data_IF_368607059448
#
_entry.id   IF_368607059448
#
_cell.length_a   1.000
_cell.length_b   1.000
_cell.length_c   1.000
_cell.angle_alpha   90.00
_cell.angle_beta   90.00
_cell.angle_gamma   90.00
#
_symmetry.space_group_name_H-M   'P 1'
#
loop_
_entity.id
_entity.type
_entity.pdbx_description
1 polymer ?
#
# COMPACT_ATOMS: atom_id res chain seq x y z
N UNK A 1 24.53 -17.00 19.55
CA UNK A 1 24.83 -16.02 19.13
C UNK A 1 23.89 -15.74 17.65
N UNK A 2 23.81 -14.37 17.58
CA UNK A 2 22.17 -14.25 16.71
C UNK A 2 22.63 -14.29 15.45
N UNK A 3 21.41 -15.14 14.87
CA UNK A 3 22.12 -15.30 13.53
C UNK A 3 21.94 -13.88 12.19
N UNK A 4 22.09 -12.87 12.98
CA UNK A 4 21.52 -11.39 12.19
C UNK A 4 22.25 -10.55 12.58
N UNK A 5 23.49 -10.56 12.85
CA UNK A 5 24.69 -9.91 13.02
C UNK A 5 24.99 -9.20 11.36
N UNK A 6 25.22 -10.91 10.89
CA UNK A 6 25.64 -11.28 9.40
C UNK A 6 25.33 -10.28 8.01
N UNK A 7 23.90 -9.78 8.38
CA UNK A 7 23.16 -9.54 7.60
C UNK A 7 23.35 -7.86 7.22
N UNK A 8 23.56 -6.76 8.25
CA UNK A 8 24.19 -5.33 8.15
C UNK A 8 25.41 -5.41 7.29
N UNK A 9 26.35 -6.26 7.79
CA UNK A 9 27.73 -6.61 7.30
C UNK A 9 27.95 -6.80 5.43
N UNK A 10 26.32 -7.95 5.02
CA UNK A 10 26.59 -7.92 3.45
C UNK A 10 25.57 -6.61 2.74
N UNK A 11 25.29 -5.85 3.58
CA UNK A 11 24.67 -4.62 2.40
C UNK A 11 25.27 -3.20 2.58
N UNK A 12 27.01 -3.46 3.30
CA UNK A 12 27.51 -1.92 4.07
C UNK A 12 28.45 -2.31 2.28
N UNK A 13 28.47 -3.54 1.04
CA UNK A 13 29.42 -3.28 -0.06
C UNK A 13 28.58 -3.09 -0.90
N UNK A 14 27.11 -2.58 -1.23
CA UNK A 14 25.81 -2.59 -2.23
C UNK A 14 25.00 -1.39 -2.27
N UNK A 15 25.25 -0.55 -0.83
CA UNK A 15 24.51 0.72 -0.69
C UNK A 15 25.55 1.60 -0.34
N UNK A 16 24.27 3.04 -0.69
CA UNK A 16 24.89 4.23 0.04
C UNK A 16 24.98 4.77 1.44
N UNK A 17 25.06 3.10 2.16
CA UNK A 17 25.15 3.24 3.93
C UNK A 17 25.99 4.15 4.27
N UNK A 18 25.69 5.07 5.04
CA UNK A 18 26.92 5.71 5.55
C UNK A 18 27.56 4.80 6.62
N UNK A 19 28.92 4.87 6.73
CA UNK A 19 29.68 3.64 7.50
C UNK A 19 29.73 4.87 8.83
N UNK A 20 29.41 4.35 9.97
CA UNK A 20 29.79 4.65 11.29
C UNK A 20 30.03 3.93 12.17
N UNK A 21 31.09 4.72 13.52
CA UNK A 21 32.18 4.05 14.22
C UNK A 21 31.18 2.57 15.08
N UNK A 22 29.98 2.57 15.00
CA UNK A 22 29.46 1.83 15.65
C UNK A 22 29.75 0.43 14.79
N UNK A 23 29.59 0.49 13.22
CA UNK A 23 29.72 -0.34 12.43
C UNK A 23 31.44 -1.75 12.81
N UNK A 24 32.66 -0.46 13.49
CA UNK A 24 33.77 -1.32 13.83
C UNK A 24 33.32 -1.85 15.40
N UNK A 25 32.30 -1.40 16.10
CA UNK A 25 32.53 -2.31 17.56
C UNK A 25 31.59 -3.34 17.51
N UNK A 26 30.84 -3.22 16.09
CA UNK A 26 29.94 -4.33 16.70
C UNK A 26 30.32 -5.20 15.20
N UNK A 27 31.28 -5.08 14.67
CA UNK A 27 31.96 -5.79 13.62
C UNK A 27 32.20 -7.27 14.03
N UNK A 28 31.68 -8.59 13.46
CA UNK A 28 32.22 -9.59 14.00
C UNK A 28 33.05 -10.64 13.13
N UNK A 29 33.95 -10.78 13.16
CA UNK A 29 34.51 -11.46 11.34
C UNK A 29 34.52 -12.94 11.70
N UNK A 30 33.95 -13.75 12.62
CA UNK A 30 33.23 -15.19 12.84
C UNK A 30 31.97 -15.06 12.25
N UNK A 31 31.26 -14.05 11.90
CA UNK A 31 29.79 -13.93 11.15
C UNK A 31 29.81 -14.55 9.40
N UNK A 32 28.94 -15.36 9.46
CA UNK A 32 28.94 -15.63 8.12
C UNK A 32 28.14 -14.68 7.22
N UNK A 33 28.67 -13.83 5.64
CA UNK A 33 27.81 -13.46 5.33
C UNK A 33 26.39 -13.77 4.75
N UNK A 34 25.31 -13.34 4.97
CA UNK A 34 23.63 -14.13 5.10
C UNK A 34 23.04 -13.65 3.62
N UNK A 35 23.13 -14.81 3.29
CA UNK A 35 22.53 -14.70 1.70
C UNK A 35 20.97 -14.49 1.86
N UNK A 36 20.98 -12.76 1.43
CA UNK A 36 19.47 -12.85 1.56
C UNK A 36 18.50 -13.69 0.09
N UNK A 37 18.94 -14.54 -0.79
CA UNK A 37 18.25 -15.08 -1.01
C UNK A 37 17.39 -16.17 0.05
N UNK A 38 18.03 -16.83 1.39
CA UNK A 38 17.65 -17.86 2.25
C UNK A 38 16.13 -16.96 3.10
N UNK A 39 15.80 -15.82 3.06
CA UNK A 39 15.01 -15.25 3.38
C UNK A 39 14.01 -15.85 2.35
N UNK A 40 12.54 -16.13 3.53
CA UNK A 40 11.27 -16.33 2.54
C UNK A 40 10.58 -15.24 2.21
N UNK A 41 10.45 -15.06 0.97
CA UNK A 41 9.97 -14.11 0.44
C UNK A 41 8.96 -13.65 0.77
N UNK A 42 8.06 -14.12 1.54
CA UNK A 42 6.42 -13.15 2.43
C UNK A 42 7.36 -13.74 3.83
N UNK A 43 6.48 -12.61 4.23
CA UNK A 43 6.63 -12.51 5.76
C UNK A 43 5.74 -11.57 6.06
N UNK A 44 4.93 -11.88 7.51
CA UNK A 44 4.51 -11.00 8.14
C UNK A 44 4.94 -10.76 9.45
N UNK A 45 5.09 -9.35 10.24
CA UNK A 45 5.80 -9.04 11.66
C UNK A 45 4.42 -8.52 12.17
N UNK A 46 4.15 -9.85 13.12
CA UNK A 46 3.13 -9.64 13.42
C UNK A 46 3.09 -8.60 15.03
N UNK A 47 4.05 -8.11 15.43
CA UNK A 47 3.47 -6.92 16.26
C UNK A 47 3.65 -5.44 15.70
N UNK A 48 3.79 -5.58 14.50
CA UNK A 48 4.25 -4.55 13.64
C UNK A 48 2.71 -4.74 12.89
N UNK A 49 2.07 -5.76 12.94
CA UNK A 49 1.16 -5.90 11.82
C UNK A 49 1.34 -5.28 10.19
N UNK A 50 2.28 -5.70 9.66
CA UNK A 50 2.63 -5.64 8.67
C UNK A 50 2.99 -6.51 7.52
N UNK A 51 2.96 -6.97 6.53
CA UNK A 51 3.61 -7.95 5.42
C UNK A 51 4.07 -7.18 4.22
N UNK A 52 5.56 -8.36 4.27
CA UNK A 52 5.95 -8.04 3.08
C UNK A 52 5.91 -9.65 1.82
N UNK A 53 6.02 -9.28 0.87
CA UNK A 53 5.80 -10.36 -0.21
C UNK A 53 7.14 -9.83 -1.19
N UNK A 54 7.17 -11.53 -1.66
CA UNK A 54 8.13 -10.61 -2.92
C UNK A 54 8.23 -12.13 -3.66
N UNK A 55 8.58 -11.63 -5.10
CA UNK A 55 9.16 -12.69 -6.44
C UNK A 55 10.31 -12.71 -5.72
N UNK A 56 11.43 -12.57 -5.41
CA UNK A 56 12.67 -12.62 -4.79
C UNK A 56 13.35 -11.96 -3.89
N UNK A 57 13.69 -12.56 -2.53
CA UNK A 57 14.65 -11.88 -1.11
C UNK A 57 15.99 -11.47 -1.68
N UNK A 58 16.45 -11.61 -2.97
CA UNK A 58 17.77 -10.95 -3.64
C UNK A 58 18.16 -9.91 -4.84
N UNK A 59 17.18 -10.09 -6.13
CA UNK A 59 16.96 -9.03 -6.94
C UNK A 59 16.32 -7.98 -6.59
N UNK A 60 17.14 -7.04 -7.05
CA UNK A 60 17.17 -5.46 -6.87
C UNK A 60 15.89 -5.31 -7.58
N UNK A 61 15.71 -6.01 -8.70
CA UNK A 61 14.13 -5.70 -9.82
C UNK A 61 12.88 -6.66 -9.65
N UNK A 62 12.86 -7.11 -8.39
CA UNK A 62 12.09 -8.18 -7.59
C UNK A 62 10.48 -7.10 -7.58
N UNK A 63 9.33 -7.66 -7.83
CA UNK A 63 8.26 -7.21 -7.39
C UNK A 63 7.84 -7.76 -5.68
N UNK A 64 7.85 -6.25 -5.23
CA UNK A 64 7.69 -6.62 -4.05
C UNK A 64 6.44 -5.43 -3.49
N UNK A 65 5.53 -6.42 -2.63
CA UNK A 65 4.37 -5.28 -1.63
C UNK A 65 4.75 -5.31 -0.38
N UNK A 66 4.73 -4.09 0.17
CA UNK A 66 4.39 -3.69 1.68
C UNK A 66 2.72 -3.46 2.14
N UNK A 67 2.27 -4.27 3.08
CA UNK A 67 1.06 -4.20 3.20
C UNK A 67 1.14 -3.66 5.00
N UNK A 68 0.44 -2.44 4.91
CA UNK A 68 -0.27 -2.27 6.24
C UNK A 68 -1.22 -2.81 6.81
N UNK A 69 -1.23 -3.23 8.06
CA UNK A 69 -2.17 -3.82 8.83
C UNK A 69 -2.74 -3.49 10.24
N UNK A 70 -2.89 -3.59 11.06
CA UNK A 70 -2.71 -3.45 12.39
C UNK A 70 -3.64 -2.74 12.89
N UNK A 71 -3.52 -1.54 13.82
CA UNK A 71 -4.63 -0.77 14.95
C UNK A 71 -3.95 0.77 14.25
N UNK A 72 -5.54 2.04 14.33
CA UNK A 72 -5.06 3.18 14.33
C UNK A 72 -5.16 3.55 15.73
N UNK A 73 -4.95 3.05 16.56
CA UNK A 73 -4.44 3.43 18.15
C UNK A 73 -3.39 4.00 18.50
N UNK A 74 -3.48 5.36 19.14
CA UNK A 74 -1.92 6.13 19.04
C UNK A 74 -1.57 6.92 17.74
N UNK A 75 -3.05 7.33 17.18
CA UNK A 75 -3.05 8.36 15.84
C UNK A 75 -1.22 9.51 16.28
N UNK A 76 -1.83 9.89 17.06
CA UNK A 76 -0.70 11.34 17.80
C UNK A 76 0.77 11.00 17.76
N UNK A 77 1.24 9.13 17.97
CA UNK A 77 2.35 8.65 17.80
C UNK A 77 3.01 8.26 16.77
N UNK A 78 2.49 9.21 15.45
CA UNK A 78 3.20 9.10 14.39
C UNK A 78 2.47 7.93 13.36
N UNK A 79 1.34 6.94 14.13
CA UNK A 79 0.56 6.65 13.32
C UNK A 79 -0.81 7.74 12.41
N UNK A 80 -0.81 6.71 11.06
CA UNK A 80 -1.52 6.99 9.56
C UNK A 80 -3.04 6.51 9.93
N UNK A 81 -4.07 6.78 9.49
CA UNK A 81 -5.28 5.78 8.99
C UNK A 81 -5.17 5.55 7.93
N UNK A 82 -4.49 4.51 8.00
CA UNK A 82 -4.05 3.85 7.05
C UNK A 82 -3.82 1.85 6.20
N UNK A 83 -4.76 1.72 7.56
CA UNK A 83 -4.93 0.22 7.86
C UNK A 83 -5.41 -0.62 6.44
N UNK A 84 -4.92 -1.02 6.12
CA UNK A 84 -4.96 -1.68 4.52
C UNK A 84 -4.45 -1.14 3.40
N UNK A 85 -3.59 0.18 3.74
CA UNK A 85 -2.49 0.69 2.41
C UNK A 85 -1.31 -0.50 1.80
N UNK A 86 -1.05 -0.07 0.63
CA UNK A 86 0.25 -0.81 0.30
C UNK A 86 1.31 -0.07 -0.10
N UNK A 87 2.06 -0.20 -0.72
CA UNK A 87 3.25 0.31 -1.65
C UNK A 87 3.72 -1.05 -2.37
N UNK A 88 3.90 -0.54 -3.47
CA UNK A 88 4.45 -1.45 -4.42
C UNK A 88 6.14 -1.36 -5.28
N UNK A 89 6.70 -1.80 -4.73
CA UNK A 89 7.61 -1.80 -5.78
C UNK A 89 8.01 -2.96 -7.11
N UNK A 90 8.56 -2.49 -8.26
CA UNK A 90 9.07 -3.47 -9.30
C UNK A 90 10.34 -3.21 -10.60
N UNK A 91 10.48 -3.87 -11.15
CA UNK A 91 11.71 -3.29 -11.89
C UNK A 91 12.86 -2.26 -11.53
N UNK A 92 13.05 -2.34 -9.84
CA UNK A 92 14.06 -1.42 -9.36
C UNK A 92 13.02 0.02 -9.00
N UNK A 93 11.93 0.13 -9.14
CA UNK A 93 11.15 1.27 -9.26
C UNK A 93 10.00 0.82 -8.11
N UNK A 94 10.07 2.35 -7.87
CA UNK A 94 8.51 2.59 -6.90
C UNK A 94 7.50 3.34 -7.49
N UNK A 95 6.57 2.14 -7.66
CA UNK A 95 5.44 2.30 -8.41
C UNK A 95 4.11 3.12 -7.73
N UNK A 96 4.13 2.38 -6.58
CA UNK A 96 2.83 2.55 -5.90
C UNK A 96 3.38 2.93 -4.29
N UNK A 97 3.02 4.28 -3.68
CA UNK A 97 3.64 5.23 -2.44
C UNK A 97 2.73 5.38 -1.73
N UNK A 98 3.35 5.58 -0.24
CA UNK A 98 2.86 6.54 0.34
C UNK A 98 3.06 8.12 0.43
N UNK A 99 2.29 9.14 0.61
CA UNK A 99 2.99 10.21 0.14
C UNK A 99 3.93 11.06 1.52
N UNK A 100 4.53 10.09 2.77
CA UNK A 100 5.42 10.00 3.80
C UNK A 100 4.51 10.94 5.49
N UNK A 101 5.32 11.81 5.62
CA UNK A 101 5.15 12.47 7.39
C UNK A 101 4.17 13.63 6.74
N UNK A 102 3.30 13.98 7.39
CA UNK A 102 3.10 15.26 7.44
C UNK A 102 3.62 16.01 8.97
N UNK A 103 4.64 17.14 7.86
CA UNK A 103 5.09 17.72 9.06
C UNK A 103 4.42 19.01 10.33
N UNK A 104 3.33 19.88 9.80
CA UNK A 104 2.78 20.49 10.09
C UNK A 104 0.99 19.61 11.24
N UNK A 105 1.33 18.51 11.69
CA UNK A 105 0.94 17.81 12.58
C UNK A 105 0.76 18.89 14.35
N UNK A 106 -0.28 19.48 14.79
CA UNK A 106 -0.45 19.73 15.96
C UNK A 106 -0.86 21.29 16.03
N UNK A 107 -1.61 21.52 15.28
CA UNK A 107 -2.64 22.80 14.84
C UNK A 107 -3.97 22.36 15.43
N UNK A 108 -4.70 21.16 14.40
CA UNK A 108 -5.66 20.14 14.56
C UNK A 108 -5.55 18.58 14.49
N UNK A 109 -6.76 18.22 14.51
CA UNK A 109 -6.65 16.42 14.75
C UNK A 109 -5.84 15.89 13.75
N UNK A 110 -5.13 15.00 14.19
CA UNK A 110 -3.97 14.49 12.88
C UNK A 110 -4.45 13.90 11.98
N UNK A 111 -5.93 13.50 11.93
CA UNK A 111 -6.56 13.08 10.91
C UNK A 111 -7.66 14.00 9.82
N UNK A 112 -7.28 15.26 10.17
CA UNK A 112 -7.86 16.00 9.31
C UNK A 112 -6.82 16.89 8.04
N UNK A 113 -5.19 15.92 8.08
CA UNK A 113 -4.50 16.14 7.35
C UNK A 113 -4.50 15.09 6.29
N UNK A 114 -4.44 15.36 5.02
CA UNK A 114 -4.39 14.57 4.01
C UNK A 114 -3.63 13.24 3.84
N UNK A 115 -2.07 13.66 4.32
CA UNK A 115 -1.37 12.88 4.18
C UNK A 115 -1.55 11.69 5.21
N UNK A 116 -1.84 11.53 6.24
CA UNK A 116 -2.84 11.30 7.69
C UNK A 116 -4.15 10.11 7.43
N UNK A 117 -4.77 10.97 6.22
CA UNK A 117 -6.08 10.21 6.47
C UNK A 117 -6.27 9.48 5.68
N UNK A 118 -6.85 8.91 5.42
CA UNK A 118 -7.03 7.35 4.44
C UNK A 118 -7.40 7.77 3.26
N UNK A 119 -7.50 8.87 2.99
CA UNK A 119 -7.92 9.63 1.14
C UNK A 119 -6.45 9.65 0.94
N UNK A 120 -5.25 10.08 1.64
CA UNK A 120 -3.65 10.25 0.96
C UNK A 120 -3.04 8.83 0.90
N UNK A 121 -3.93 7.83 1.54
CA UNK A 121 -2.90 6.51 1.19
C UNK A 121 -3.46 5.75 -0.02
N UNK A 122 -3.28 4.54 0.06
CA UNK A 122 -3.47 3.81 -1.43
C UNK A 122 -4.63 2.67 -0.46
N UNK A 123 -5.83 2.89 -0.49
CA UNK A 123 -7.10 2.48 -0.07
C UNK A 123 -8.20 2.66 -0.80
N UNK A 124 -9.38 2.29 -0.25
CA UNK A 124 -10.90 1.70 -0.68
C UNK A 124 -11.39 3.41 0.92
N UNK A 125 -12.16 4.44 0.48
CA UNK A 125 -12.66 5.01 0.68
C UNK A 125 -14.49 4.88 0.20
N UNK A 126 -14.54 4.76 2.21
CA UNK A 126 -16.54 5.01 1.96
C UNK A 126 -17.45 5.79 2.31
N UNK A 127 -17.77 6.40 2.25
CA UNK A 127 -19.05 7.64 2.71
C UNK A 127 -17.89 8.90 2.91
N UNK A 128 -17.41 9.79 2.48
CA UNK A 128 -16.18 10.31 2.69
C UNK A 128 -17.05 11.93 3.15
N UNK A 129 -16.17 12.33 4.37
CA UNK A 129 -16.77 13.78 4.68
C UNK A 129 -16.17 14.45 5.31
N UNK A 130 -16.62 15.38 6.45
CA UNK A 130 -15.54 16.12 7.06
C UNK A 130 -14.81 15.43 8.16
N UNK A 131 -15.91 13.78 8.97
CA UNK A 131 -14.95 13.17 9.81
C UNK A 131 -13.93 12.39 8.81
N UNK A 132 -13.09 11.88 9.92
CA UNK A 132 -12.40 10.96 9.89
C UNK A 132 -12.90 9.42 9.16
N UNK A 133 -12.36 9.06 8.06
CA UNK A 133 -12.59 7.68 6.61
C UNK A 133 -12.19 6.59 7.23
N UNK A 134 -11.23 6.54 8.03
CA UNK A 134 -11.34 5.27 9.24
C UNK A 134 -11.70 5.16 10.75
N UNK A 135 -12.03 4.84 11.09
CA UNK A 135 -12.14 4.81 12.36
C UNK A 135 -10.77 5.02 13.85
N UNK A 136 -10.75 5.74 13.87
CA UNK A 136 -9.27 6.39 15.16
C UNK A 136 -9.34 5.21 16.15
N UNK A 137 -10.00 4.28 16.62
CA UNK A 137 -9.56 2.98 17.48
C UNK A 137 -9.80 1.84 16.56
N UNK A 138 -9.86 1.80 15.68
CA UNK A 138 -9.90 0.70 14.67
C UNK A 138 -8.62 -0.58 14.41
N UNK A 139 -8.82 -1.88 14.44
CA UNK A 139 -8.00 -2.48 14.53
C UNK A 139 -8.58 -3.43 12.46
N UNK A 140 -7.37 -3.85 12.05
CA UNK A 140 -7.67 -4.51 10.68
C UNK A 140 -6.26 -5.45 10.85
N UNK A 141 -7.24 -6.72 11.71
CA UNK A 141 -6.30 -7.91 11.43
C UNK A 141 -5.68 -8.36 10.23
N UNK A 142 -4.27 -9.02 10.32
CA UNK A 142 -4.27 -10.28 8.95
C UNK A 142 -5.07 -11.34 9.27
N UNK A 143 -5.98 -11.46 8.30
CA UNK A 143 -6.76 -12.92 8.81
C UNK A 143 -5.80 -14.01 8.08
N UNK A 144 -5.17 -13.95 6.98
CA UNK A 144 -4.66 -15.10 6.33
C UNK A 144 -2.84 -14.25 5.89
N UNK A 145 -2.13 -15.01 5.78
CA UNK A 145 -1.21 -14.80 5.30
C UNK A 145 -0.72 -16.44 4.43
N UNK A 146 -0.74 -16.97 3.24
CA UNK A 146 0.04 -18.10 2.64
C UNK A 146 0.93 -17.93 1.27
N UNK A 147 1.92 -18.73 1.73
CA UNK A 147 3.09 -18.18 0.90
C UNK A 147 3.32 -19.57 -0.14
N UNK A 148 3.67 -20.32 -0.98
CA UNK A 148 3.89 -21.32 -1.59
C UNK A 148 4.91 -20.84 -2.84
N UNK A 149 5.36 -21.77 -3.31
CA UNK A 149 6.98 -21.32 -4.77
C UNK A 149 6.36 -20.15 -5.39
N UNK A 150 5.41 -20.30 -6.30
CA UNK A 150 4.69 -19.73 -7.40
C UNK A 150 3.14 -18.75 -6.63
N UNK A 151 3.01 -18.63 -5.67
CA UNK A 151 1.99 -17.90 -5.26
C UNK A 151 2.32 -17.37 -3.87
N UNK A 152 1.71 -16.21 -3.23
CA UNK A 152 1.84 -15.89 -2.04
C UNK A 152 0.13 -15.05 -1.85
N UNK A 153 -0.44 -15.08 -1.05
CA UNK A 153 -2.03 -14.39 -0.47
C UNK A 153 -1.94 -13.86 0.63
N UNK A 154 -2.53 -12.73 0.91
CA UNK A 154 -2.64 -12.20 2.27
C UNK A 154 -3.78 -11.28 2.28
N UNK A 155 -4.53 -11.77 3.25
CA UNK A 155 -6.21 -10.83 3.40
C UNK A 155 -6.13 -10.28 4.75
N UNK A 156 -6.63 -9.18 4.74
CA UNK A 156 -6.60 -7.73 5.53
C UNK A 156 -8.32 -7.55 5.95
N UNK A 157 -8.99 -7.77 6.82
CA UNK A 157 -9.69 -7.18 7.61
C UNK A 157 -10.12 -5.77 7.79
N UNK A 158 -11.31 -5.29 7.05
CA UNK A 158 -11.19 -3.56 6.93
C UNK A 158 -12.53 -3.25 7.87
N UNK A 159 -13.19 -4.42 8.26
CA UNK A 159 -14.85 -3.89 8.90
C UNK A 159 -14.96 -3.22 10.26
N UNK A 160 -14.06 -3.76 11.00
CA UNK A 160 -13.88 -2.84 12.11
C UNK A 160 -13.23 -0.90 11.67
N UNK A 161 -12.36 -0.70 11.06
CA UNK A 161 -12.03 0.27 9.99
C UNK A 161 -13.24 0.84 9.43
N UNK A 162 -13.87 0.33 8.90
CA UNK A 162 -14.98 0.93 7.96
C UNK A 162 -16.31 0.83 8.69
N UNK A 163 -16.30 0.18 10.47
CA UNK A 163 -17.33 0.49 11.20
C UNK A 163 -18.66 1.35 11.33
N UNK A 164 -19.98 1.10 10.81
CA UNK A 164 -20.90 2.07 10.32
C UNK A 164 -21.57 2.44 8.93
N UNK A 165 -20.22 2.06 8.29
CA UNK A 165 -20.55 1.86 6.78
C UNK A 165 -20.75 0.56 6.15
N UNK A 166 -20.56 -0.56 6.65
CA UNK A 166 -20.60 -1.96 6.36
C UNK A 166 -20.43 -2.88 7.23
N UNK A 167 -21.03 -3.93 7.03
CA UNK A 167 -20.82 -5.00 7.92
C UNK A 167 -19.38 -5.73 7.71
N UNK A 168 -18.86 -5.98 6.26
CA UNK A 168 -17.96 -6.45 6.03
C UNK A 168 -17.20 -5.38 4.88
N UNK A 169 -15.81 -5.54 5.33
CA UNK A 169 -14.95 -4.86 4.46
C UNK A 169 -13.74 -5.69 4.34
N UNK A 170 -13.14 -6.18 2.91
CA UNK A 170 -12.20 -7.43 3.14
C UNK A 170 -11.20 -7.00 1.98
N UNK A 171 -9.57 -6.80 2.23
CA UNK A 171 -8.48 -6.16 1.27
C UNK A 171 -8.01 -7.63 1.06
N UNK A 172 -8.00 -8.38 -0.20
CA UNK A 172 -7.18 -9.56 -0.86
C UNK A 172 -5.95 -8.79 -1.74
N UNK A 173 -4.84 -9.58 -1.41
CA UNK A 173 -3.68 -9.40 -2.43
C UNK A 173 -3.11 -10.89 -2.14
N UNK A 174 -2.83 -11.02 -4.27
CA UNK A 174 -2.45 -12.46 -4.29
C UNK A 174 -1.30 -11.99 -5.29
N UNK A 175 0.35 -12.21 -4.90
CA UNK A 175 1.21 -12.48 -6.19
C UNK A 175 0.68 -13.82 -6.58
N UNK A 176 1.13 -13.31 -8.01
CA UNK A 176 0.41 -14.96 -8.97
C UNK A 176 1.21 -15.13 -9.75
N UNK A 177 2.28 -16.20 -9.73
CA UNK A 177 3.10 -16.40 -10.09
C UNK A 177 4.31 -15.96 -10.46
N UNK A 178 4.64 -15.44 -9.13
CA UNK A 178 5.74 -14.07 -8.89
C UNK A 178 5.57 -13.47 -9.81
N UNK A 179 4.54 -12.77 -11.19
CA UNK A 179 4.90 -12.47 -11.37
C UNK A 179 4.29 -10.82 -11.65
N UNK A 180 2.91 -11.07 -10.93
CA UNK A 180 2.26 -9.97 -10.97
C UNK A 180 1.00 -9.65 -9.72
N UNK A 181 0.71 -8.79 -9.13
CA UNK A 181 -0.28 -8.68 -7.86
C UNK A 181 -1.27 -8.46 -8.21
N UNK A 182 -2.73 -9.18 -7.89
CA UNK A 182 -4.15 -8.83 -7.93
C UNK A 182 -4.34 -8.06 -6.22
N UNK A 183 -5.08 -7.46 -6.48
CA UNK A 183 -5.70 -6.15 -5.08
C UNK A 183 -7.06 -6.76 -5.43
N UNK A 184 -8.07 -7.42 -4.18
CA UNK A 184 -9.75 -7.69 -4.80
C UNK A 184 -9.64 -6.69 -3.05
N UNK A 185 -10.81 -5.55 -3.41
CA UNK A 185 -11.50 -4.75 -2.33
C UNK A 185 -13.14 -5.65 -2.81
N UNK A 186 -13.27 -6.11 -1.52
CA UNK A 186 -14.60 -6.40 -1.13
C UNK A 186 -15.28 -5.88 -0.35
N UNK A 187 -16.73 -5.54 -0.58
CA UNK A 187 -17.84 -5.00 0.56
C UNK A 187 -19.02 -5.63 0.81
N UNK A 188 -19.33 -5.83 1.45
CA UNK A 188 -20.47 -6.60 1.69
C UNK A 188 -21.60 -5.41 2.77
N UNK A 189 -22.79 -5.69 2.39
CA UNK A 189 -24.39 -5.10 3.80
C UNK A 189 -23.95 -4.01 3.56
N UNK A 190 -23.48 -2.85 2.29
CA UNK A 190 -23.69 -1.15 2.83
C UNK A 190 -24.80 -1.03 3.46
N UNK A 191 -25.03 0.14 4.74
CA UNK A 191 -26.07 1.00 4.97
C UNK A 191 -25.80 2.04 4.82
N UNK A 192 -27.34 3.01 4.36
CA UNK A 192 -27.81 2.59 3.40
C UNK A 192 -27.35 2.59 2.17
N UNK A 193 -26.76 3.28 1.84
CA UNK A 193 -25.63 2.93 0.15
C UNK A 193 -24.50 3.72 0.52
N UNK A 194 -23.16 2.99 -0.13
CA UNK A 194 -21.75 3.25 -0.03
C UNK A 194 -21.52 4.48 -1.45
N UNK A 195 -20.83 5.53 -1.09
CA UNK A 195 -20.44 6.26 -2.27
C UNK A 195 -18.98 5.50 -1.82
N UNK A 196 -18.30 4.97 -2.73
CA UNK A 196 -16.93 4.54 -3.04
C UNK A 196 -15.89 5.18 -3.65
N UNK A 197 -14.77 4.91 -2.95
CA UNK A 197 -14.07 5.46 -4.03
C UNK A 197 -12.70 4.20 -3.59
N UNK A 198 -11.81 4.30 -4.37
CA UNK A 198 -10.46 3.55 -4.48
C UNK A 198 -9.53 4.41 -4.89
N UNK A 199 -8.26 4.69 -3.92
CA UNK A 199 -6.77 5.62 -4.28
C UNK A 199 -5.98 4.28 -4.38
N UNK A 200 -5.05 5.37 -5.40
CA UNK A 200 -3.43 4.92 -5.31
C UNK A 200 -2.74 6.16 -5.76
N UNK A 201 -2.05 6.02 -5.52
CA UNK A 201 -0.83 7.70 -5.43
C UNK A 201 0.56 6.77 -6.37
N UNK A 202 0.85 7.61 -7.10
CA UNK A 202 2.15 7.61 -7.98
C UNK A 202 2.85 8.39 -8.23
N UNK A 203 3.98 8.48 -8.40
CA UNK A 203 4.87 9.75 -9.29
C UNK A 203 5.64 9.40 -10.44
N UNK A 204 4.76 8.47 -11.10
CA UNK A 204 4.82 8.05 -12.81
C UNK A 204 3.62 9.10 -13.31
N UNK A 205 3.98 9.03 -14.81
CA UNK A 205 3.04 9.09 -15.82
C UNK A 205 2.37 8.31 -15.60
N UNK A 206 0.80 9.15 -15.80
CA UNK A 206 -0.10 7.83 -15.82
C UNK A 206 -1.36 8.18 -17.29
N UNK A 207 -1.25 7.28 -18.24
CA UNK A 207 -2.15 6.79 -18.87
C UNK A 207 -3.18 5.86 -18.96
N UNK A 208 -4.36 6.07 -19.30
CA UNK A 208 -5.50 5.62 -19.36
C UNK A 208 -6.19 5.07 -20.72
N UNK A 209 -6.72 3.94 -20.52
CA UNK A 209 -7.30 3.44 -22.30
C UNK A 209 -8.46 4.23 -22.29
N UNK A 210 -8.70 4.38 -23.95
CA UNK A 210 -10.44 4.17 -24.27
C UNK A 210 -11.44 3.75 -23.09
N UNK A 211 -11.25 2.46 -23.07
CA UNK A 211 -11.90 1.61 -22.15
C UNK A 211 -12.32 2.04 -20.79
N UNK A 212 -11.39 2.63 -20.54
CA UNK A 212 -11.09 3.33 -18.71
C UNK A 212 -10.74 1.94 -17.57
N UNK A 213 -10.42 1.02 -18.35
CA UNK A 213 -9.99 -0.75 -17.63
C UNK A 213 -8.80 -0.66 -17.48
N UNK A 214 -7.22 0.36 -18.36
CA UNK A 214 -5.87 -0.01 -18.06
C UNK A 214 -5.67 0.88 -18.27
N UNK A 215 -4.72 1.37 -16.91
CA UNK A 215 -3.89 2.52 -16.68
C UNK A 215 -2.02 1.93 -17.09
N UNK A 216 -1.58 2.49 -17.78
CA UNK A 216 -0.24 2.50 -17.81
C UNK A 216 0.65 3.19 -16.81
N UNK A 217 1.69 3.11 -16.23
CA UNK A 217 2.33 3.45 -15.11
C UNK A 217 3.73 3.86 -15.95
N UNK A 218 4.14 4.96 -16.15
CA UNK A 218 5.42 4.95 -16.44
C UNK A 218 6.57 6.20 -16.07
N UNK A 219 7.37 5.46 -15.69
CA UNK A 219 8.44 6.14 -14.98
C UNK A 219 9.98 5.74 -15.17
N UNK A 220 11.02 6.05 -15.46
CA UNK A 220 12.12 5.90 -15.92
C UNK A 220 12.24 4.92 -17.29
N UNK A 221 11.41 5.06 -18.35
CA UNK A 221 11.69 4.38 -19.65
C UNK A 221 11.00 3.12 -19.27
N UNK A 222 10.44 2.76 -17.56
CA UNK A 222 10.06 0.94 -17.59
C UNK A 222 8.53 1.40 -17.48
N UNK A 223 7.74 0.44 -17.23
CA UNK A 223 6.28 0.42 -17.05
C UNK A 223 5.35 -0.95 -16.07
N UNK A 224 4.31 -0.22 -15.65
CA UNK A 224 3.51 -1.09 -14.82
C UNK A 224 2.38 -0.89 -15.31
N UNK A 225 1.64 -2.20 -15.32
CA UNK A 225 0.20 -2.10 -16.29
C UNK A 225 -0.72 -2.39 -15.33
N UNK A 226 -1.52 -1.22 -14.68
CA UNK A 226 -2.62 -1.40 -14.09
C UNK A 226 -3.95 -1.69 -14.74
N UNK A 227 -4.70 -2.97 -14.60
CA UNK A 227 -6.18 -3.42 -15.03
C UNK A 227 -7.09 -3.32 -14.13
N UNK A 228 -8.58 -2.99 -14.17
CA UNK A 228 -9.30 -3.76 -13.84
C UNK A 228 -10.03 -4.93 -14.53
N UNK A 229 -9.55 -6.22 -13.47
CA UNK A 229 -9.60 -7.03 -13.63
C UNK A 229 -11.57 -7.86 -13.83
N UNK A 230 -11.97 -7.40 -12.77
CA UNK A 230 -13.48 -7.36 -12.49
C UNK A 230 -13.85 -6.36 -11.26
N UNK A 231 -15.18 -5.90 -11.71
CA UNK A 231 -15.87 -4.86 -11.04
C UNK A 231 -17.19 -4.92 -10.98
N UNK A 232 -17.99 -4.02 -10.78
CA UNK A 232 -19.67 -3.55 -10.89
C UNK A 232 -18.89 -2.58 -12.46
N UNK A 233 -20.61 -2.69 -13.13
CA UNK A 233 -20.41 -1.55 -14.36
C UNK A 233 -20.21 -0.19 -14.13
N UNK A 234 -19.29 0.40 -14.61
CA UNK A 234 -18.95 1.44 -14.61
C UNK A 234 -17.71 1.57 -13.44
N UNK A 235 -16.72 0.56 -13.09
CA UNK A 235 -15.67 0.59 -12.51
C UNK A 235 -14.66 1.16 -13.64
N UNK A 236 -14.54 2.25 -13.66
CA UNK A 236 -13.66 2.90 -14.54
C UNK A 236 -12.86 3.49 -14.01
N UNK A 237 -11.50 3.95 -14.45
CA UNK A 237 -10.23 4.72 -13.96
C UNK A 237 -10.27 6.25 -14.31
N UNK A 238 -10.10 6.93 -12.84
CA UNK A 238 -9.88 8.61 -13.39
C UNK A 238 -8.90 8.79 -12.61
N UNK A 239 -8.02 9.57 -13.56
CA UNK A 239 -6.79 10.45 -12.81
C UNK A 239 -7.13 11.83 -11.92
N UNK A 240 -7.06 12.11 -10.97
CA UNK A 240 -6.87 12.87 -10.11
C UNK A 240 -5.85 13.37 -8.97
N UNK A 241 -5.85 14.33 -8.29
CA UNK A 241 -4.45 15.43 -8.10
C UNK A 241 -4.20 14.66 -6.51
N UNK A 242 -3.31 14.34 -6.03
CA UNK A 242 -3.02 13.85 -4.95
C UNK A 242 -3.31 15.13 -3.32
N UNK A 243 -4.82 15.64 -3.54
CA UNK A 243 -5.39 16.18 -2.65
C UNK A 243 -6.49 16.10 -2.21
N UNK A 244 -7.18 16.22 -0.93
CA UNK A 244 -8.37 16.09 -0.36
C UNK A 244 -9.43 15.95 -1.35
N UNK A 245 -10.67 14.96 -1.62
CA UNK A 245 -11.85 15.70 -1.86
C UNK A 245 -12.29 16.99 -1.57
N UNK A 246 -13.64 17.17 -2.36
CA UNK A 246 -14.42 18.52 -1.81
C UNK A 246 -15.31 18.45 -0.60
N UNK A 247 -15.43 17.39 -0.15
CA UNK A 247 -16.02 17.00 1.11
C UNK A 247 -15.13 16.90 2.60
N UNK A 248 -13.74 16.71 2.06
CA UNK A 248 -12.49 16.27 3.18
C UNK A 248 -11.88 17.67 3.42
N UNK A 249 -11.69 17.60 5.30
CA UNK A 249 -10.76 18.36 5.25
C UNK A 249 -9.62 19.09 4.92
N UNK A 250 -9.59 20.48 4.43
CA UNK A 250 -8.39 21.39 3.59
C UNK A 250 -7.98 21.68 4.59
N UNK A 251 -7.34 21.37 5.76
CA UNK A 251 -6.29 22.86 6.75
C UNK A 251 -5.15 23.25 5.93
N UNK A 252 -4.51 24.33 6.21
CA UNK A 252 -3.34 24.12 6.01
C UNK A 252 -2.39 23.30 6.20
N UNK A 253 -1.74 22.44 4.84
CA UNK A 253 -0.83 21.30 5.25
C UNK A 253 0.01 21.25 3.58
N UNK A 254 0.78 20.01 3.91
CA UNK A 254 1.94 19.95 2.84
C UNK A 254 0.93 20.00 1.54
N UNK A 255 1.92 20.25 0.23
CA UNK A 255 1.80 19.79 -1.19
C UNK A 255 1.95 18.46 -1.61
N UNK A 256 2.15 17.91 -2.46
CA UNK A 256 2.10 16.58 -2.89
C UNK A 256 2.47 16.42 -4.23
N UNK A 257 3.64 17.42 -4.57
CA UNK A 257 4.10 17.96 -6.39
C UNK A 257 4.70 17.10 -7.07
N UNK A 258 4.35 16.38 -7.89
CA UNK A 258 4.46 15.49 -8.73
C UNK A 258 4.01 14.34 -8.53
N UNK A 259 2.94 14.12 -7.05
CA UNK A 259 2.04 12.73 -7.49
C UNK A 259 0.46 12.82 -8.00
N UNK A 260 0.16 11.98 -8.41
CA UNK A 260 -1.51 11.83 -8.75
C UNK A 260 -2.08 10.80 -8.38
N UNK A 261 -3.27 10.83 -8.27
CA UNK A 261 -3.99 9.67 -8.19
C UNK A 261 -4.54 9.01 -9.46
N UNK A 262 -4.38 7.24 -9.23
CA UNK A 262 -5.17 6.81 -9.88
C UNK A 262 -6.70 6.94 -9.17
N UNK A 263 -7.66 6.66 -9.79
CA UNK A 263 -8.77 6.66 -8.64
C UNK A 263 -10.09 5.47 -9.53
N UNK A 264 -10.91 4.91 -8.75
CA UNK A 264 -11.74 4.33 -9.32
C UNK A 264 -13.01 4.99 -8.21
N UNK A 265 -14.28 5.48 -9.05
CA UNK A 265 -15.61 6.21 -7.98
C UNK A 265 -16.70 5.48 -8.45
N UNK A 266 -17.52 4.48 -7.45
CA UNK A 266 -18.89 3.88 -7.38
C UNK A 266 -19.35 4.53 -6.75
N UNK A 267 -20.84 5.17 -6.98
CA UNK A 267 -22.17 5.06 -6.37
C UNK A 267 -23.58 4.27 -6.39
N UNK A 268 -23.91 4.72 -5.80
CA UNK A 268 -25.31 3.72 -5.33
C UNK A 268 -25.19 2.44 -5.81
N UNK A 269 -23.89 1.64 -4.29
CA UNK A 269 -23.59 0.32 -4.45
C UNK A 269 -24.05 0.26 -2.79
N UNK A 270 -24.28 -1.11 -2.61
CA UNK A 270 -23.86 -1.67 -1.25
C UNK A 270 -23.45 -2.85 -1.19
N UNK A 271 -23.10 -3.72 -2.11
CA UNK A 271 -22.37 -4.90 -2.10
C UNK A 271 -21.61 -4.75 -3.44
N UNK A 272 -20.27 -5.28 -3.89
CA UNK A 272 -19.38 -5.23 -4.72
C UNK A 272 -18.07 -5.99 -4.50
N UNK A 273 -17.30 -6.35 -5.51
CA UNK A 273 -16.10 -6.23 -5.39
C UNK A 273 -14.99 -5.67 -6.63
N UNK A 274 -14.61 -5.63 -6.72
CA UNK A 274 -13.73 -4.71 -7.20
C UNK A 274 -11.79 -5.54 -7.19
N UNK A 275 -11.82 -6.28 -8.75
CA UNK A 275 -10.32 -6.99 -8.78
C UNK A 275 -9.55 -6.06 -10.05
N UNK A 276 -8.30 -5.62 -9.36
CA UNK A 276 -7.23 -4.98 -9.68
C UNK A 276 -6.15 -5.67 -10.26
N UNK A 277 -5.28 -5.65 -11.08
CA UNK A 277 -4.15 -6.19 -11.17
C UNK A 277 -2.84 -5.25 -11.47
N UNK A 278 -2.25 -5.79 -11.10
CA UNK A 278 -0.16 -4.78 -11.43
C UNK A 278 0.29 -5.73 -11.81
N UNK A 279 0.86 -5.20 -13.43
CA UNK A 279 1.84 -6.54 -14.14
C UNK A 279 2.73 -5.46 -14.67
N UNK A 280 4.05 -5.38 -13.73
CA UNK A 280 5.82 -5.09 -14.63
C UNK A 280 5.45 -5.72 -15.86
N UNK A 281 5.26 -4.37 -16.93
CA UNK A 281 5.86 -5.00 -18.26
C UNK A 281 7.51 -4.67 -18.57
N UNK A 282 7.93 -5.80 -18.23
CA UNK A 282 9.75 -6.16 -18.63
C UNK A 282 9.92 -5.52 -19.95
N UNK A 283 11.33 -4.61 -19.94
CA UNK A 283 11.88 -4.17 -20.92
C UNK A 283 11.81 -5.98 -22.28
N UNK A 284 11.09 -5.75 -23.29
CA UNK A 284 11.32 -6.77 -24.22
C UNK A 284 12.49 -6.86 -25.06
#
# INVERSE_FOLDING_TARGET
MSQHSGFHYSQLPHSDSSTDALDLLWFDDSDHPFAPSELPPDKQFRDADCISMRSSSSDPNALVVGIQAGSNENLDGHRHLDLGSFVLDALGERWILDLGTEPEIGRRQAWEYYRVRAEGHNLPILNPNEGPDQKLDARAPINLLESTPTRATAVVDLADAYAGHVSKATRTFEMVDRQFVTLADEIEEGWPIVDFWWFLHTAAEIEIDDLLTTATLTQNGKKLIVAIERGPSRADFEIRDAVPLEDSPHPEQCENPGVRKLAIHLSNITQFKVEVSFTPAGEG
#
